data_IF_283956248624
#
_entry.id   IF_283956248624
#
_cell.length_a   1.000
_cell.length_b   1.000
_cell.length_c   1.000
_cell.angle_alpha   90.00
_cell.angle_beta   90.00
_cell.angle_gamma   90.00
#
_symmetry.space_group_name_H-M   'P 1'
#
loop_
_entity.id
_entity.type
_entity.pdbx_description
1 polymer ?
#
# COMPACT_ATOMS: atom_id res chain seq x y z
N UNK A 1 -8.22 42.66 27.70
CA UNK A 1 -8.79 42.39 26.25
C UNK A 1 -7.45 41.45 25.94
N UNK A 2 -7.44 40.09 26.07
CA UNK A 2 -6.16 39.19 26.20
C UNK A 2 -6.11 39.06 24.85
N UNK A 3 -4.97 38.88 24.25
CA UNK A 3 -4.49 37.67 23.58
C UNK A 3 -4.63 36.40 23.57
N UNK A 4 -5.76 36.49 22.55
CA UNK A 4 -6.40 35.58 22.29
C UNK A 4 -5.58 34.10 21.23
N UNK A 5 -5.66 33.03 22.46
CA UNK A 5 -4.93 31.71 21.35
C UNK A 5 -5.54 31.53 20.03
N UNK A 6 -4.23 32.27 19.38
CA UNK A 6 -4.39 31.17 17.78
C UNK A 6 -3.84 29.51 18.20
N UNK A 7 -4.86 29.20 18.35
CA UNK A 7 -4.89 27.42 18.06
C UNK A 7 -4.50 27.52 17.21
N UNK A 8 -3.46 26.82 16.84
CA UNK A 8 -3.12 26.62 15.48
C UNK A 8 -3.65 25.36 14.76
N UNK A 9 -4.99 25.75 14.03
CA UNK A 9 -6.07 24.90 13.46
C UNK A 9 -4.99 23.54 12.59
N UNK A 10 -5.53 22.62 12.98
CA UNK A 10 -4.90 21.28 12.48
C UNK A 10 -5.57 21.50 11.50
N UNK A 11 -4.46 21.60 10.11
CA UNK A 11 -5.01 21.48 8.79
C UNK A 11 -5.35 20.58 7.70
N UNK A 12 -4.44 19.46 8.58
CA UNK A 12 -4.11 18.06 8.15
C UNK A 12 -2.99 18.23 7.17
N UNK A 13 -2.55 16.92 6.64
CA UNK A 13 -1.84 16.77 5.43
C UNK A 13 -2.47 16.57 3.85
N UNK A 14 -1.81 17.05 2.91
CA UNK A 14 -2.08 17.22 1.59
C UNK A 14 -2.31 15.87 0.87
N UNK A 15 -3.39 15.05 0.82
CA UNK A 15 -3.47 14.04 -0.17
C UNK A 15 -2.27 13.86 -1.26
N UNK A 16 -1.76 12.42 -1.59
CA UNK A 16 -0.88 12.11 -2.67
C UNK A 16 -2.03 12.34 -3.88
N UNK A 17 -1.24 12.32 -5.13
CA UNK A 17 -2.12 11.99 -6.25
C UNK A 17 -2.70 10.64 -6.58
N UNK A 18 -2.03 9.84 -6.06
CA UNK A 18 -2.15 8.50 -5.73
C UNK A 18 -3.24 8.17 -5.11
N UNK A 19 -3.16 9.12 -3.50
CA UNK A 19 -4.53 8.56 -2.47
C UNK A 19 -5.59 9.44 -3.23
N UNK A 20 -5.79 10.35 -3.86
CA UNK A 20 -7.03 11.41 -4.32
C UNK A 20 -7.66 9.97 -5.27
N UNK A 21 -7.14 9.57 -6.16
CA UNK A 21 -7.72 8.44 -6.76
C UNK A 21 -8.34 7.39 -6.24
N UNK A 22 -7.98 7.03 -5.14
CA UNK A 22 -8.86 5.44 -4.41
C UNK A 22 -9.71 6.28 -3.28
N UNK A 23 -9.56 7.84 -2.95
CA UNK A 23 -10.54 8.71 -2.16
C UNK A 23 -11.49 8.80 -3.06
N UNK A 24 -11.54 9.20 -4.17
CA UNK A 24 -12.61 9.31 -5.22
C UNK A 24 -13.53 8.12 -5.46
N UNK A 25 -12.79 7.07 -5.53
CA UNK A 25 -13.30 5.61 -5.85
C UNK A 25 -14.17 5.35 -4.10
N UNK A 26 -13.67 5.54 -3.30
CA UNK A 26 -14.14 5.44 -1.75
C UNK A 26 -15.67 6.30 -1.63
N UNK A 27 -15.91 7.99 -2.09
CA UNK A 27 -16.89 8.27 -2.20
C UNK A 27 -17.41 8.00 -3.42
N UNK A 28 -17.37 6.98 -4.36
CA UNK A 28 -18.53 6.68 -5.73
C UNK A 28 -19.02 5.26 -4.93
N UNK A 29 -18.25 4.73 -3.36
CA UNK A 29 -18.98 3.17 -3.01
C UNK A 29 -18.57 2.39 -3.80
N UNK A 30 -17.42 2.53 -3.60
CA UNK A 30 -16.63 1.38 -4.17
C UNK A 30 -16.47 0.08 -3.11
N UNK A 31 -16.54 -1.31 -3.77
CA UNK A 31 -16.79 -2.41 -2.70
C UNK A 31 -15.22 -2.50 -1.89
N UNK A 32 -15.07 -2.90 -0.49
CA UNK A 32 -13.56 -2.75 0.15
C UNK A 32 -12.48 -3.50 -0.86
N UNK A 33 -12.52 -4.92 -1.39
CA UNK A 33 -11.85 -5.51 -2.55
C UNK A 33 -11.88 -4.92 -3.28
N UNK A 34 -11.88 -3.29 -3.83
CA UNK A 34 -11.90 -2.52 -5.05
C UNK A 34 -10.94 -1.84 -4.75
N UNK A 35 -10.81 -1.15 -3.23
CA UNK A 35 -10.36 -0.43 -2.57
C UNK A 35 -9.44 -0.47 -1.49
N UNK A 36 -8.69 -2.05 -1.61
CA UNK A 36 -8.25 -2.73 -0.46
C UNK A 36 -6.88 -2.64 -0.91
N UNK A 37 -5.98 -3.11 -0.05
CA UNK A 37 -4.63 -4.08 -0.28
C UNK A 37 -5.36 -4.94 1.22
N UNK A 38 -5.44 -6.21 0.70
CA UNK A 38 -6.21 -7.64 1.37
C UNK A 38 -4.70 -8.55 1.81
N UNK A 39 -4.87 -8.98 2.94
CA UNK A 39 -3.81 -9.89 3.36
C UNK A 39 -4.52 -11.21 4.28
N UNK A 40 -4.91 -12.39 3.80
CA UNK A 40 -5.33 -13.37 3.97
C UNK A 40 -4.25 -14.14 4.77
N UNK A 41 -4.24 -14.66 6.41
CA UNK A 41 -3.55 -15.37 7.17
C UNK A 41 -4.80 -16.46 7.54
N UNK A 42 -4.38 -17.38 7.14
CA UNK A 42 -4.77 -18.89 7.46
C UNK A 42 -3.98 -19.88 8.92
N UNK A 43 -4.70 -19.90 9.94
CA UNK A 43 -3.97 -19.92 10.81
C UNK A 43 -4.70 -21.47 11.99
N UNK A 44 -3.85 -22.27 11.61
CA UNK A 44 -3.56 -23.59 12.21
C UNK A 44 -3.79 -23.49 13.85
N UNK A 45 -4.53 -24.54 14.60
CA UNK A 45 -4.25 -24.69 15.77
C UNK A 45 -5.43 -23.80 16.77
N UNK A 46 -4.90 -23.65 17.90
CA UNK A 46 -5.62 -22.59 19.23
C UNK A 46 -5.60 -21.21 18.68
N UNK A 47 -6.46 -20.31 19.10
CA UNK A 47 -5.94 -18.81 18.81
C UNK A 47 -6.57 -18.08 19.79
N UNK A 48 -5.98 -17.35 20.49
CA UNK A 48 -6.54 -16.52 21.78
C UNK A 48 -6.68 -15.27 20.83
N UNK A 49 -8.05 -14.81 21.00
CA UNK A 49 -8.62 -13.91 19.98
C UNK A 49 -8.32 -12.61 20.82
N UNK A 50 -8.69 -12.45 22.24
CA UNK A 50 -8.36 -11.44 23.41
C UNK A 50 -6.97 -10.61 23.12
N UNK A 51 -6.03 -11.51 22.87
CA UNK A 51 -4.83 -11.42 22.61
C UNK A 51 -4.33 -11.02 21.17
N UNK A 52 -5.47 -11.26 19.94
CA UNK A 52 -5.37 -10.82 19.08
C UNK A 52 -5.66 -9.59 18.75
N UNK A 53 -6.91 -9.09 19.12
CA UNK A 53 -7.13 -8.18 19.90
C UNK A 53 -6.90 -6.74 20.16
N UNK A 54 -5.94 -6.93 21.30
CA UNK A 54 -4.77 -6.50 22.05
C UNK A 54 -3.32 -5.96 20.86
N UNK A 55 -3.34 -7.06 20.01
CA UNK A 55 -2.05 -7.16 18.92
C UNK A 55 -2.37 -5.81 18.08
N UNK A 56 -3.35 -5.75 17.74
CA UNK A 56 -4.11 -4.99 17.08
C UNK A 56 -3.98 -3.85 17.21
N UNK A 57 -4.97 -3.27 18.05
CA UNK A 57 -5.19 -2.19 19.02
C UNK A 57 -3.67 -1.79 19.34
N UNK A 58 -2.35 -2.63 19.49
CA UNK A 58 -1.13 -1.61 19.31
C UNK A 58 -1.02 -0.82 18.51
N UNK A 59 -1.01 -1.87 17.03
CA UNK A 59 -0.57 -1.37 15.50
C UNK A 59 -1.33 0.14 15.69
N UNK A 60 -2.56 0.65 15.88
CA UNK A 60 -3.01 2.11 15.90
C UNK A 60 -2.18 2.56 16.63
N UNK A 61 -1.56 2.12 17.53
CA UNK A 61 -1.23 3.09 18.86
C UNK A 61 0.11 3.53 18.13
N UNK A 62 0.98 2.64 17.31
CA UNK A 62 2.33 2.70 16.75
C UNK A 62 2.71 3.04 15.79
N UNK A 63 1.64 3.20 14.73
CA UNK A 63 1.08 3.49 13.59
C UNK A 63 0.12 4.42 13.68
N UNK A 64 0.36 5.82 13.38
CA UNK A 64 -0.88 6.88 13.11
C UNK A 64 -1.43 6.65 11.98
N UNK A 65 -0.68 6.72 10.65
CA UNK A 65 -1.23 5.79 9.86
C UNK A 65 -2.64 5.36 9.38
N UNK A 66 -2.53 4.07 10.48
CA UNK A 66 -3.64 3.22 10.26
C UNK A 66 -5.06 4.27 11.10
N UNK A 67 -4.95 4.86 11.78
CA UNK A 67 -5.97 5.93 12.62
C UNK A 67 -6.11 6.79 11.76
N UNK A 68 -5.85 6.80 10.13
CA UNK A 68 -5.91 8.21 9.64
C UNK A 68 -7.35 8.41 9.37
N UNK A 69 -7.58 9.63 9.37
CA UNK A 69 -8.68 10.16 9.51
C UNK A 69 -9.14 10.98 7.90
N UNK A 70 -10.09 10.95 7.16
CA UNK A 70 -10.41 12.56 5.65
C UNK A 70 -11.08 13.40 6.31
N UNK A 71 -11.12 14.09 6.06
CA UNK A 71 -11.68 15.99 6.32
C UNK A 71 -11.34 16.68 5.16
N UNK A 72 -13.18 17.68 5.43
CA UNK A 72 -12.50 19.06 4.38
C UNK A 72 -12.01 19.75 5.47
N UNK A 73 -11.34 21.17 4.42
CA UNK A 73 -10.94 21.94 5.34
C UNK A 73 -11.11 23.42 4.73
N UNK A 74 -11.67 24.55 5.33
CA UNK A 74 -11.84 25.78 4.68
C UNK A 74 -10.88 26.70 4.01
N UNK A 75 -11.59 26.50 2.91
CA UNK A 75 -10.72 27.41 1.57
C UNK A 75 -9.77 26.23 1.14
N UNK A 76 -9.71 24.74 1.78
CA UNK A 76 -9.11 23.87 0.31
C UNK A 76 -10.32 23.00 -0.23
N UNK A 77 -9.88 22.82 -1.84
CA UNK A 77 -11.15 22.42 -2.23
C UNK A 77 -9.94 20.61 -2.67
N UNK A 78 -11.28 19.82 -1.55
CA UNK A 78 -10.73 18.27 -1.59
C UNK A 78 -10.74 17.62 -0.53
N UNK A 79 -10.29 16.78 0.08
CA UNK A 79 -10.25 16.22 1.04
C UNK A 79 -8.76 16.02 1.91
N UNK A 80 -8.46 16.45 3.08
CA UNK A 80 -7.08 16.53 3.59
C UNK A 80 -6.84 15.10 4.65
N UNK A 81 -5.76 14.40 5.06
CA UNK A 81 -5.64 13.19 6.17
C UNK A 81 -4.93 13.76 7.40
N UNK A 82 -5.51 13.24 8.22
CA UNK A 82 -5.43 13.72 9.55
C UNK A 82 -4.69 12.58 10.10
N UNK A 83 -3.98 12.63 11.07
CA UNK A 83 -2.60 11.55 11.60
C UNK A 83 -2.86 11.80 13.27
N UNK A 84 -3.96 11.26 13.71
CA UNK A 84 -4.25 11.51 15.12
C UNK A 84 -3.10 11.08 16.16
N UNK A 85 -2.56 11.91 16.73
CA UNK A 85 -1.57 11.30 18.10
C UNK A 85 -1.84 10.24 18.61
N UNK A 86 -1.30 8.97 18.84
CA UNK A 86 -1.31 7.83 19.56
C UNK A 86 -2.43 7.61 20.55
N UNK A 87 -3.34 7.15 20.11
CA UNK A 87 -4.38 6.99 21.38
C UNK A 87 -4.82 5.93 21.83
N UNK A 88 -6.05 5.70 22.29
CA UNK A 88 -6.65 4.40 23.07
C UNK A 88 -7.40 3.98 22.10
N UNK A 89 -7.22 3.35 20.54
CA UNK A 89 -7.98 3.05 19.60
C UNK A 89 -8.31 1.69 19.58
N UNK A 90 -9.67 1.56 19.66
CA UNK A 90 -9.98 -0.19 19.14
C UNK A 90 -9.77 -0.40 17.99
N UNK A 91 -9.09 -1.66 17.10
CA UNK A 91 -9.11 -2.28 16.30
C UNK A 91 -10.24 -2.65 15.69
N UNK A 92 -10.89 -2.05 14.80
CA UNK A 92 -12.14 -2.74 13.63
C UNK A 92 -12.05 -4.31 13.54
N UNK A 93 -12.05 -5.68 14.50
CA UNK A 93 -11.71 -7.17 14.27
C UNK A 93 -13.23 -7.32 14.49
N UNK A 94 -14.03 -7.69 13.66
CA UNK A 94 -14.93 -8.34 13.23
C UNK A 94 -14.70 -9.73 13.47
N UNK A 95 -15.98 -10.60 14.60
CA UNK A 95 -15.58 -12.17 14.81
C UNK A 95 -16.28 -13.02 14.77
N UNK A 96 -16.56 -13.69 13.55
CA UNK A 96 -17.54 -14.32 13.11
C UNK A 96 -17.68 -16.03 13.12
N UNK A 97 -18.38 -16.64 13.33
CA UNK A 97 -18.54 -17.94 13.19
C UNK A 97 -18.75 -18.58 11.65
N UNK A 98 -17.77 -18.83 10.73
CA UNK A 98 -18.55 -19.87 8.98
C UNK A 98 -18.66 -18.55 8.78
N UNK A 99 -17.98 -17.19 9.02
CA UNK A 99 -18.01 -16.12 7.82
C UNK A 99 -17.67 -16.63 6.28
N UNK A 100 -17.90 -16.11 5.48
CA UNK A 100 -17.77 -16.08 4.01
C UNK A 100 -16.79 -14.63 3.58
N UNK A 101 -15.14 -14.39 3.62
CA UNK A 101 -14.68 -13.35 3.50
C UNK A 101 -15.02 -12.44 2.07
N UNK A 102 -15.38 -13.18 1.42
CA UNK A 102 -16.03 -12.94 0.37
C UNK A 102 -17.10 -12.03 0.20
N UNK A 103 -17.90 -12.16 1.01
CA UNK A 103 -19.20 -11.06 1.31
C UNK A 103 -18.66 -10.28 2.06
N UNK A 104 -17.40 -10.16 3.25
CA UNK A 104 -16.94 -9.01 3.59
C UNK A 104 -16.28 -8.19 2.79
N UNK A 105 -15.84 -8.76 1.85
CA UNK A 105 -14.50 -8.20 0.98
C UNK A 105 -15.90 -7.19 -0.29
N UNK A 106 -16.79 -7.81 -0.44
CA UNK A 106 -17.78 -7.21 -1.41
C UNK A 106 -18.44 -5.75 -0.69
N UNK A 107 -18.67 -5.97 0.36
CA UNK A 107 -19.62 -4.93 0.78
C UNK A 107 -18.63 -3.26 0.57
N UNK A 108 -19.71 -2.18 0.25
CA UNK A 108 -18.92 -1.27 0.91
C UNK A 108 -18.17 -0.57 1.78
N UNK A 109 -17.34 -0.02 1.98
CA UNK A 109 -16.28 0.73 2.92
C UNK A 109 -17.11 1.95 3.45
N UNK A 110 -17.14 1.62 4.63
CA UNK A 110 -17.48 2.76 5.70
C UNK A 110 -16.72 4.29 5.22
N UNK A 111 -17.59 5.39 4.39
CA UNK A 111 -17.10 6.64 4.16
C UNK A 111 -15.91 7.68 5.71
N UNK A 112 -17.00 7.09 6.63
CA UNK A 112 -16.59 8.00 7.88
C UNK A 112 -15.09 6.88 8.55
N UNK A 113 -14.66 6.04 7.72
CA UNK A 113 -13.62 5.37 8.10
C UNK A 113 -14.53 4.02 9.94
N UNK A 114 -13.26 3.19 10.33
CA UNK A 114 -12.35 3.31 9.94
C UNK A 114 -11.58 2.57 8.85
N UNK A 115 -10.76 2.82 8.03
CA UNK A 115 -10.26 2.86 7.14
C UNK A 115 -8.64 1.59 6.83
N UNK A 116 -8.88 0.60 8.10
CA UNK A 116 -8.31 -0.56 8.09
C UNK A 116 -8.75 -1.03 9.57
N UNK A 117 -9.07 -2.48 8.79
CA UNK A 117 -10.09 -3.80 9.24
C UNK A 117 -9.70 -5.00 9.17
N UNK A 118 -10.40 -5.92 9.85
CA UNK A 118 -9.96 -6.68 10.20
C UNK A 118 -11.31 -8.06 10.41
N UNK A 119 -11.68 -8.99 9.40
CA UNK A 119 -12.43 -10.05 9.78
C UNK A 119 -11.48 -11.18 10.25
N UNK A 120 -11.81 -11.99 11.75
CA UNK A 120 -11.84 -13.16 11.86
C UNK A 120 -12.64 -14.15 11.83
N UNK A 121 -12.47 -15.04 11.09
CA UNK A 121 -13.57 -16.58 11.08
C UNK A 121 -13.03 -17.50 11.36
N UNK A 122 -13.94 -18.73 12.60
CA UNK A 122 -13.48 -19.92 12.53
C UNK A 122 -14.34 -20.59 11.73
N UNK A 123 -13.21 -21.36 11.02
CA UNK A 123 -13.73 -22.38 9.92
C UNK A 123 -14.55 -23.66 10.47
N UNK A 124 -15.65 -24.31 10.02
CA UNK A 124 -16.25 -25.42 10.46
C UNK A 124 -14.92 -26.76 10.51
N UNK A 125 -14.10 -26.60 9.53
CA UNK A 125 -12.84 -27.69 9.93
C UNK A 125 -12.32 -27.22 11.19
N UNK A 126 -12.23 -26.15 12.39
CA UNK A 126 -11.38 -25.80 13.35
C UNK A 126 -10.32 -25.05 13.12
N UNK A 127 -10.22 -24.08 11.78
CA UNK A 127 -8.77 -23.27 11.98
C UNK A 127 -9.43 -22.27 11.93
N UNK A 128 -8.60 -20.95 11.79
CA UNK A 128 -9.21 -19.86 11.87
C UNK A 128 -8.10 -19.00 10.42
N UNK A 129 -9.13 -18.16 9.56
CA UNK A 129 -8.93 -17.27 8.89
C UNK A 129 -8.92 -15.91 8.99
N UNK A 130 -8.00 -15.16 9.05
CA UNK A 130 -7.80 -13.68 9.86
C UNK A 130 -7.52 -12.77 8.16
N UNK A 131 -8.69 -11.86 7.88
CA UNK A 131 -8.44 -11.11 6.60
C UNK A 131 -8.62 -9.87 7.01
N UNK A 132 -7.18 -9.40 6.64
CA UNK A 132 -6.61 -7.89 6.97
C UNK A 132 -6.91 -7.61 5.76
N UNK A 133 -8.06 -6.20 5.66
CA UNK A 133 -7.89 -5.11 4.71
C UNK A 133 -7.77 -3.85 5.39
N UNK A 134 -6.60 -3.31 4.86
CA UNK A 134 -6.69 -1.55 4.81
C UNK A 134 -6.25 -0.49 3.20
N UNK A 135 -7.35 -0.06 3.63
CA UNK A 135 -7.51 1.07 2.31
C UNK A 135 -6.37 1.71 1.42
N UNK A 136 -6.38 1.62 -0.16
CA UNK A 136 -5.18 1.70 -0.92
C UNK A 136 -4.74 3.29 -0.29
N UNK A 137 -5.57 3.84 -0.42
CA UNK A 137 -5.16 5.61 0.15
C UNK A 137 -4.01 6.00 1.96
N UNK A 138 -4.17 4.46 2.82
CA UNK A 138 -3.80 4.48 4.16
C UNK A 138 -1.85 3.52 3.99
N UNK A 139 -2.03 2.90 2.80
CA UNK A 139 -0.56 2.42 2.78
C UNK A 139 -0.87 1.29 1.83
N UNK A 140 0.02 1.51 1.18
CA UNK A 140 0.58 0.37 0.02
C UNK A 140 1.04 -0.90 0.17
N UNK A 141 1.12 -1.52 -1.09
CA UNK A 141 2.06 -3.13 -0.62
C UNK A 141 2.70 -3.08 0.25
N UNK A 142 3.87 -2.72 0.20
CA UNK A 142 5.00 -2.61 1.35
C UNK A 142 4.62 -2.80 2.80
N UNK A 143 3.86 -1.76 3.07
CA UNK A 143 2.87 -1.69 4.44
C UNK A 143 1.82 -2.60 4.66
N UNK A 144 1.79 -3.54 4.02
CA UNK A 144 0.64 -5.28 4.37
C UNK A 144 1.69 -5.89 5.06
N UNK A 145 3.08 -5.92 4.73
CA UNK A 145 4.52 -6.99 5.28
C UNK A 145 4.53 -5.97 6.06
N UNK A 146 4.80 -4.74 6.40
CA UNK A 146 5.11 -4.13 7.83
C UNK A 146 4.33 -4.67 8.75
N UNK A 147 2.87 -4.10 8.54
CA UNK A 147 1.82 -4.67 9.66
C UNK A 147 1.52 -6.14 9.29
N UNK A 148 1.83 -6.93 8.61
CA UNK A 148 1.51 -8.78 9.01
C UNK A 148 2.89 -8.67 10.43
N UNK A 149 4.02 -8.12 9.92
CA UNK A 149 5.62 -8.24 10.95
C UNK A 149 5.43 -7.87 12.53
N UNK A 150 4.63 -6.41 12.35
CA UNK A 150 4.11 -5.85 13.70
C UNK A 150 3.11 -6.69 13.73
N UNK A 151 1.91 -7.19 13.50
CA UNK A 151 0.91 -8.03 14.38
C UNK A 151 1.97 -9.49 14.99
N UNK A 152 2.80 -9.66 14.08
CA UNK A 152 3.33 -11.66 14.72
C UNK A 152 3.91 -10.77 15.84
N UNK A 153 4.76 -10.36 15.78
CA UNK A 153 5.94 -9.52 17.27
C UNK A 153 4.60 -9.29 18.07
N UNK A 154 3.07 -8.26 18.05
CA UNK A 154 2.76 -8.12 19.16
C UNK A 154 1.79 -9.24 19.71
N UNK A 155 1.13 -10.17 18.83
CA UNK A 155 0.89 -10.94 19.13
C UNK A 155 1.66 -11.59 20.10
N UNK A 156 3.00 -12.05 19.62
CA UNK A 156 4.11 -13.11 20.67
C UNK A 156 4.13 -12.59 21.91
N UNK A 157 4.60 -10.90 21.93
CA UNK A 157 4.94 -10.50 22.64
C UNK A 157 4.03 -9.38 23.40
N UNK A 158 2.95 -9.87 24.57
CA UNK A 158 2.26 -9.14 25.14
C UNK A 158 3.14 -7.73 25.97
N UNK A 159 3.33 -6.75 25.61
CA UNK A 159 3.64 -6.07 26.08
C UNK A 159 4.28 -4.34 24.94
N UNK A 160 4.12 -3.36 25.06
CA UNK A 160 4.59 -2.12 24.39
C UNK A 160 6.43 -2.67 23.83
N UNK A 161 6.74 -3.13 22.97
CA UNK A 161 8.11 -3.54 22.55
C UNK A 161 8.91 -2.59 23.08
N UNK A 162 10.14 -2.84 23.64
CA UNK A 162 10.94 -1.81 23.88
C UNK A 162 11.92 -1.40 22.46
N UNK A 163 11.06 -1.80 20.98
CA UNK A 163 11.75 -1.21 19.94
C UNK A 163 11.43 -0.04 19.71
N UNK A 164 12.81 0.39 18.44
CA UNK A 164 12.40 2.12 17.92
C UNK A 164 11.27 2.44 17.09
N UNK A 165 10.58 3.23 18.01
CA UNK A 165 9.20 3.86 17.25
C UNK A 165 9.74 4.26 16.02
N UNK A 166 8.82 3.71 14.62
CA UNK A 166 8.98 3.77 13.62
C UNK A 166 8.81 4.95 13.28
N UNK A 167 9.33 5.27 11.57
CA UNK A 167 8.89 7.10 11.39
C UNK A 167 7.51 7.00 10.91
N UNK A 168 7.26 7.85 10.72
CA UNK A 168 5.24 8.12 10.98
C UNK A 168 5.74 8.72 9.53
N UNK A 169 4.65 8.23 8.90
CA UNK A 169 4.22 8.79 7.59
C UNK A 169 4.18 10.65 7.15
N UNK A 170 3.49 11.31 8.19
CA UNK A 170 3.40 12.35 8.19
C UNK A 170 4.52 13.04 8.00
N UNK A 171 5.61 12.55 9.11
CA UNK A 171 7.09 13.12 9.17
C UNK A 171 7.51 12.43 7.47
N UNK A 172 7.44 11.52 7.01
CA UNK A 172 7.71 11.63 5.36
C UNK A 172 7.20 12.53 4.44
N UNK A 173 5.87 12.66 5.01
CA UNK A 173 4.95 13.82 3.58
C UNK A 173 5.74 15.24 3.89
N UNK A 174 5.91 15.97 5.17
CA UNK A 174 6.64 16.67 5.63
C UNK A 174 7.65 16.96 4.87
N UNK A 175 8.65 15.85 5.30
CA UNK A 175 10.03 16.16 4.18
C UNK A 175 9.82 16.38 3.07
N UNK A 176 9.07 15.11 2.41
CA UNK A 176 8.84 15.17 1.13
C UNK A 176 7.76 16.54 0.42
N UNK A 177 7.53 17.08 1.30
CA UNK A 177 6.90 18.86 1.04
C UNK A 177 8.12 19.58 0.99
N UNK A 178 8.83 19.78 2.18
CA UNK A 178 10.17 20.30 1.47
C UNK A 178 10.90 20.27 0.72
N UNK A 179 11.41 19.19 -0.08
CA UNK A 179 12.13 18.43 -1.30
C UNK A 179 11.54 19.03 -2.45
N UNK A 180 10.11 19.18 -2.22
CA UNK A 180 9.84 19.50 -3.77
C UNK A 180 10.04 21.20 -3.81
N UNK A 181 10.26 21.85 -3.11
CA UNK A 181 10.56 23.25 -2.51
C UNK A 181 12.04 23.72 -2.92
N UNK A 182 13.07 22.18 -3.21
CA UNK A 182 14.31 22.52 -2.85
C UNK A 182 15.32 22.68 -4.32
N UNK A 183 16.62 23.19 -4.37
CA UNK A 183 16.85 23.33 -6.02
C UNK A 183 17.32 21.92 -6.58
N UNK A 184 17.13 20.87 -5.89
CA UNK A 184 17.45 19.05 -6.35
C UNK A 184 15.92 19.20 -7.44
N UNK A 185 14.52 19.61 -7.03
CA UNK A 185 13.74 19.53 -7.53
C UNK A 185 13.65 19.94 -8.91
N UNK A 186 14.48 21.26 -8.95
CA UNK A 186 14.60 21.66 -10.49
C UNK A 186 15.27 20.81 -11.39
N UNK A 187 16.29 20.12 -10.78
CA UNK A 187 17.28 19.12 -11.56
C UNK A 187 16.92 17.83 -11.51
N UNK A 188 15.90 17.33 -10.77
CA UNK A 188 15.09 15.77 -10.85
C UNK A 188 13.95 16.30 -11.82
N UNK A 189 13.37 17.38 -12.24
CA UNK A 189 12.30 18.11 -12.83
C UNK A 189 13.39 17.72 -14.58
N UNK A 190 14.32 18.54 -14.55
CA UNK A 190 15.19 18.33 -16.04
C UNK A 190 15.58 17.02 -16.43
N UNK A 191 15.86 16.76 -15.20
CA UNK A 191 16.14 15.15 -16.01
C UNK A 191 15.14 14.25 -16.26
N UNK A 192 14.02 14.59 -15.76
CA UNK A 192 12.77 13.39 -16.66
C UNK A 192 12.22 13.95 -17.42
N UNK A 193 12.40 15.00 -17.99
CA UNK A 193 11.77 15.66 -18.95
C UNK A 193 12.64 15.13 -20.14
N UNK A 194 14.09 15.52 -20.02
CA UNK A 194 15.40 14.60 -20.97
C UNK A 194 15.08 13.12 -20.90
N UNK A 195 14.94 12.29 -20.30
CA UNK A 195 14.82 11.00 -20.15
C UNK A 195 13.38 10.40 -20.65
N UNK A 196 12.45 11.24 -20.45
CA UNK A 196 11.23 10.91 -21.29
C UNK A 196 10.62 11.71 -21.88
N UNK A 197 10.83 12.11 -22.79
CA UNK A 197 10.04 13.65 -23.80
C UNK A 197 8.91 13.00 -23.74
N UNK A 198 7.98 13.90 -23.91
CA UNK A 198 6.67 14.04 -24.05
C UNK A 198 5.87 13.38 -25.37
N UNK A 199 6.41 13.74 -26.05
CA UNK A 199 6.25 12.75 -27.45
C UNK A 199 6.53 11.21 -27.83
N UNK A 200 7.10 10.54 -26.48
CA UNK A 200 7.61 9.15 -25.81
C UNK A 200 6.52 9.03 -25.06
N UNK A 201 5.99 9.82 -24.35
CA UNK A 201 5.46 9.19 -23.05
C UNK A 201 4.02 8.14 -23.21
N UNK A 202 3.55 7.50 -24.45
CA UNK A 202 2.40 6.86 -24.29
C UNK A 202 2.35 5.78 -25.70
N UNK A 203 3.24 4.84 -25.83
CA UNK A 203 3.39 3.80 -25.96
C UNK A 203 2.97 2.48 -25.08
N UNK A 204 1.81 2.64 -24.37
CA UNK A 204 1.49 0.52 -23.95
C UNK A 204 1.78 0.01 -24.81
N UNK A 205 1.99 -1.55 -24.59
CA UNK A 205 2.45 -2.56 -25.92
C UNK A 205 0.70 -2.62 -26.18
N UNK A 206 0.93 -2.87 -27.61
CA UNK A 206 -0.40 -3.34 -27.55
C UNK A 206 -0.82 -5.31 -27.45
N UNK A 207 -1.87 -5.21 -26.88
CA UNK A 207 -1.65 -6.91 -26.24
C UNK A 207 -2.78 -7.15 -26.91
N UNK A 208 -2.70 -8.13 -27.69
CA UNK A 208 -3.71 -8.82 -28.16
C UNK A 208 -4.73 -9.37 -27.35
N UNK A 209 -5.75 -9.42 -27.75
CA UNK A 209 -7.31 -9.44 -27.11
C UNK A 209 -7.57 -8.18 -25.50
N UNK A 210 -6.97 -7.04 -25.44
CA UNK A 210 -6.92 -5.75 -24.90
C UNK A 210 -8.46 -5.30 -25.58
N UNK A 211 -9.41 -5.11 -24.78
CA UNK A 211 -10.69 -4.89 -25.11
C UNK A 211 -10.26 -3.17 -25.10
N UNK A 212 -10.97 -2.17 -26.01
CA UNK A 212 -10.96 -0.70 -25.69
C UNK A 212 -11.71 0.00 -24.60
N UNK A 213 -12.67 -0.88 -24.24
CA UNK A 213 -13.27 -0.43 -23.35
C UNK A 213 -12.87 -0.35 -21.62
N UNK A 214 -13.54 0.48 -20.83
CA UNK A 214 -13.01 0.28 -19.75
C UNK A 214 -12.99 -1.17 -18.79
N UNK A 215 -11.75 -1.47 -17.91
CA UNK A 215 -11.48 -2.40 -16.93
C UNK A 215 -13.19 -2.62 -16.21
N UNK A 216 -14.08 -2.71 -16.56
CA UNK A 216 -15.37 -2.31 -15.66
C UNK A 216 -15.67 -4.20 -15.42
N UNK A 217 -14.84 -5.23 -14.63
CA UNK A 217 -14.96 -6.04 -14.48
C UNK A 217 -14.01 -6.74 -13.48
N UNK A 218 -14.18 -7.68 -12.57
CA UNK A 218 -13.48 -7.98 -11.66
C UNK A 218 -12.25 -8.56 -12.31
N UNK A 219 -11.07 -8.09 -11.24
CA UNK A 219 -9.40 -8.59 -11.83
C UNK A 219 -9.61 -10.76 -11.42
N UNK A 220 -9.01 -10.51 -12.61
CA UNK A 220 -8.69 -12.38 -12.38
C UNK A 220 -7.11 -12.16 -12.22
N UNK A 221 -6.48 -13.07 -11.17
CA UNK A 221 -5.70 -13.25 -10.01
C UNK A 221 -5.38 -15.03 -10.92
N UNK A 222 -4.11 -14.80 -11.78
CA UNK A 222 -3.60 -16.13 -12.35
C UNK A 222 -1.88 -16.34 -11.28
N UNK A 223 -2.26 -17.72 -10.76
CA UNK A 223 -1.18 -18.06 -10.15
C UNK A 223 -0.41 -18.85 -10.92
N UNK A 224 1.25 -18.92 -11.32
CA UNK A 224 1.63 -19.87 -11.47
C UNK A 224 3.27 -20.25 -10.47
N UNK A 225 3.18 -21.46 -10.03
CA UNK A 225 4.49 -21.80 -8.93
C UNK A 225 5.67 -22.04 -10.47
N UNK A 226 6.62 -21.63 -9.86
CA UNK A 226 7.80 -22.11 -10.74
C UNK A 226 8.01 -23.52 -9.74
N UNK A 227 8.82 -24.49 -10.52
CA UNK A 227 9.68 -25.38 -10.25
C UNK A 227 11.02 -24.75 -9.45
N UNK A 228 11.53 -25.88 -8.38
CA UNK A 228 12.90 -25.29 -7.83
C UNK A 228 13.75 -25.75 -8.71
N UNK A 229 14.11 -26.28 -9.92
CA UNK A 229 14.93 -26.27 -10.93
C UNK A 229 15.07 -24.74 -11.90
N UNK A 230 13.72 -24.31 -12.06
CA UNK A 230 13.67 -22.91 -12.43
C UNK A 230 14.59 -21.94 -11.77
N UNK A 231 14.05 -21.93 -10.26
CA UNK A 231 14.16 -21.09 -9.27
C UNK A 231 15.82 -21.01 -9.13
N UNK A 232 15.72 -22.08 -9.22
CA UNK A 232 18.39 -22.16 -8.95
C UNK A 232 18.72 -21.90 -10.21
N UNK A 233 17.92 -21.96 -11.02
CA UNK A 233 18.83 -21.18 -12.69
C UNK A 233 18.37 -19.65 -12.58
N UNK A 234 17.19 -19.36 -12.51
CA UNK A 234 16.81 -17.75 -12.12
C UNK A 234 17.91 -17.34 -11.19
N UNK A 235 17.64 -17.55 -10.26
CA UNK A 235 18.88 -17.24 -8.98
C UNK A 235 20.19 -17.49 -9.65
N UNK A 236 21.00 -18.09 -10.34
CA UNK A 236 22.25 -18.20 -10.84
C UNK A 236 22.71 -17.32 -11.80
N UNK A 237 21.60 -17.18 -12.97
CA UNK A 237 21.36 -15.79 -14.17
C UNK A 237 21.05 -14.65 -12.93
N UNK A 238 20.71 -14.21 -12.18
CA UNK A 238 20.83 -12.88 -11.44
C UNK A 238 22.13 -12.81 -10.74
N UNK A 239 22.42 -13.75 -10.32
CA UNK A 239 24.04 -13.67 -9.84
C UNK A 239 24.97 -13.17 -10.35
N UNK A 240 25.26 -14.11 -11.66
CA UNK A 240 25.99 -13.99 -13.20
C UNK A 240 25.77 -12.40 -13.97
N UNK A 241 24.19 -11.99 -13.73
CA UNK A 241 24.49 -10.70 -14.34
C UNK A 241 24.64 -9.38 -13.28
N UNK A 242 25.29 -10.05 -12.05
CA UNK A 242 25.16 -9.07 -11.08
C UNK A 242 23.96 -8.23 -10.79
N UNK A 243 22.35 -8.62 -10.89
CA UNK A 243 21.54 -7.83 -10.61
C UNK A 243 20.51 -9.07 -9.16
N UNK A 244 19.36 -8.03 -8.80
CA UNK A 244 18.55 -8.74 -8.62
C UNK A 244 17.43 -9.94 -8.96
N UNK A 245 16.75 -11.06 -8.08
CA UNK A 245 15.89 -11.86 -8.81
C UNK A 245 14.99 -10.95 -9.47
N UNK A 246 14.27 -9.80 -8.77
CA UNK A 246 13.39 -9.00 -9.26
C UNK A 246 13.36 -8.23 -10.67
N UNK A 247 14.50 -7.81 -10.73
CA UNK A 247 15.30 -7.15 -11.92
C UNK A 247 15.00 -8.20 -13.41
N UNK A 248 15.29 -9.89 -13.05
CA UNK A 248 15.48 -11.01 -13.89
C UNK A 248 14.19 -10.66 -14.23
N UNK A 249 13.27 -10.96 -13.13
CA UNK A 249 11.46 -11.51 -13.07
C UNK A 249 11.02 -10.39 -14.20
N UNK A 250 11.20 -9.11 -13.81
CA UNK A 250 10.81 -7.96 -14.10
C UNK A 250 11.02 -7.65 -15.96
N UNK A 251 12.19 -7.61 -16.11
CA UNK A 251 13.04 -8.20 -17.53
C UNK A 251 12.54 -9.18 -17.79
N UNK A 252 12.12 -10.71 -17.69
CA UNK A 252 11.48 -11.48 -18.63
C UNK A 252 9.72 -10.95 -19.02
N UNK A 253 9.41 -10.24 -17.63
CA UNK A 253 7.87 -10.06 -18.38
C UNK A 253 8.04 -8.98 -18.94
N UNK A 254 8.89 -8.09 -19.35
CA UNK A 254 8.88 -7.43 -20.31
C UNK A 254 9.46 -7.64 -21.94
N UNK A 255 9.89 -8.61 -21.56
CA UNK A 255 10.29 -9.42 -22.80
C UNK A 255 9.58 -10.58 -23.54
N UNK A 256 8.37 -10.75 -22.84
CA UNK A 256 6.90 -11.22 -22.93
C UNK A 256 6.25 -10.30 -23.36
N UNK A 257 5.86 -9.14 -22.90
CA UNK A 257 5.14 -8.21 -23.43
C UNK A 257 5.49 -7.96 -24.62
N UNK A 258 6.62 -7.37 -25.49
CA UNK A 258 7.61 -7.09 -26.10
C UNK A 258 7.48 -8.09 -27.35
N UNK A 259 7.13 -9.57 -26.88
CA UNK A 259 7.12 -10.58 -28.21
C UNK A 259 5.67 -10.63 -28.57
N UNK A 260 4.61 -10.20 -27.49
CA UNK A 260 3.47 -10.64 -27.66
C UNK A 260 2.90 -9.35 -28.16
N UNK A 261 3.24 -8.39 -28.03
CA UNK A 261 2.71 -7.17 -28.35
C UNK A 261 3.10 -7.19 -29.83
N UNK A 262 4.46 -7.77 -30.75
CA UNK A 262 5.23 -7.11 -31.69
C UNK A 262 5.65 -5.42 -31.42
N UNK A 263 5.80 -5.20 -30.19
CA UNK A 263 7.11 -3.85 -29.89
C UNK A 263 7.51 -4.21 -29.01
N UNK A 264 9.01 -3.95 -29.68
CA UNK A 264 10.07 -4.04 -28.87
C UNK A 264 10.53 -2.71 -27.80
N UNK A 265 10.25 -1.42 -28.46
CA UNK A 265 9.78 -0.06 -27.78
C UNK A 265 8.93 0.09 -27.09
N UNK A 266 8.91 0.62 -25.69
CA UNK A 266 7.72 0.62 -25.19
C UNK A 266 8.05 0.83 -23.71
N UNK A 267 7.20 2.31 -22.89
CA UNK A 267 7.40 2.55 -21.72
C UNK A 267 6.68 1.51 -20.80
N UNK A 268 7.47 0.99 -19.86
CA UNK A 268 7.19 0.00 -18.83
C UNK A 268 7.06 0.92 -17.43
N UNK A 269 6.57 0.55 -16.34
CA UNK A 269 6.44 1.15 -14.78
C UNK A 269 7.88 0.38 -14.29
N UNK A 270 8.26 0.68 -13.37
CA UNK A 270 8.86 0.28 -12.23
C UNK A 270 8.55 0.49 -10.82
N UNK A 271 8.09 -0.06 -10.02
CA UNK A 271 7.67 0.12 -8.51
C UNK A 271 8.80 -0.34 -7.81
N UNK A 272 8.65 1.30 -7.01
CA UNK A 272 9.85 1.68 -5.86
C UNK A 272 9.40 1.51 -5.01
N UNK A 273 9.65 1.46 -3.80
CA UNK A 273 9.17 1.13 -2.37
C UNK A 273 10.32 2.55 -1.85
N UNK A 274 9.71 3.50 -1.54
CA UNK A 274 10.67 4.94 -0.71
C UNK A 274 10.91 4.64 -0.03
N UNK A 275 10.85 3.48 0.86
CA UNK A 275 11.67 3.22 2.49
C UNK A 275 12.40 2.63 2.40
N UNK A 276 13.08 2.21 0.73
CA UNK A 276 14.73 1.58 0.87
C UNK A 276 15.79 3.42 0.74
N UNK A 277 15.12 4.03 0.38
CA UNK A 277 16.02 5.50 0.14
C UNK A 277 15.95 5.69 1.80
N UNK A 278 15.57 5.65 2.76
CA UNK A 278 15.54 5.84 3.61
C UNK A 278 15.52 5.01 4.78
N UNK A 279 16.53 4.78 5.79
CA UNK A 279 16.29 3.26 7.02
C UNK A 279 15.07 3.99 8.00
N UNK A 280 14.83 4.95 8.38
CA UNK A 280 14.09 5.53 9.12
C UNK A 280 13.01 5.36 8.88
N UNK A 281 12.37 4.99 7.62
CA UNK A 281 11.22 5.05 7.23
C UNK A 281 10.83 3.05 6.80
N UNK A 282 11.98 2.58 7.20
CA UNK A 282 12.01 0.91 6.68
C UNK A 282 10.90 0.23 7.83
N UNK A 283 9.86 0.62 8.78
CA UNK A 283 8.83 -0.22 9.49
C UNK A 283 7.55 0.98 9.29
N UNK A 284 7.68 1.73 8.73
CA UNK A 284 6.80 2.83 8.49
C UNK A 284 5.34 2.09 7.44
N UNK A 285 4.58 2.40 8.40
CA UNK A 285 3.11 1.94 6.96
C UNK A 285 2.72 3.40 6.72
N UNK A 286 2.73 3.49 5.28
CA UNK A 286 2.22 4.46 4.75
C UNK A 286 2.10 4.50 2.66
N UNK A 287 2.01 5.41 2.10
CA UNK A 287 2.08 5.08 0.74
C UNK A 287 3.48 5.80 0.17
N UNK A 288 4.31 4.95 -0.12
CA UNK A 288 5.84 5.04 -0.19
C UNK A 288 6.34 4.43 -1.45
N UNK A 289 5.27 3.32 -1.99
CA UNK A 289 5.17 3.45 -3.24
C UNK A 289 5.39 4.64 -4.63
N UNK A 290 5.83 4.17 -5.22
CA UNK A 290 6.51 4.88 -6.48
C UNK A 290 6.79 4.44 -7.55
N UNK A 291 5.90 4.56 -8.67
CA UNK A 291 5.95 4.47 -9.95
C UNK A 291 7.35 4.88 -11.01
N UNK A 292 8.16 4.71 -11.05
CA UNK A 292 9.35 4.95 -11.87
C UNK A 292 8.93 4.63 -13.40
N UNK A 293 8.93 5.48 -15.10
CA UNK A 293 8.63 5.18 -16.17
C UNK A 293 10.42 4.34 -16.39
N UNK A 294 10.34 3.46 -17.22
CA UNK A 294 11.37 3.20 -18.12
C UNK A 294 10.98 2.65 -19.74
N UNK A 295 12.16 3.71 -19.94
CA UNK A 295 12.13 3.70 -21.68
C UNK A 295 12.39 2.51 -22.03
N UNK A 296 11.95 1.18 -22.81
CA UNK A 296 12.28 -0.02 -23.19
C UNK A 296 12.78 0.23 -24.82
N UNK A 297 14.02 0.01 -24.99
CA UNK A 297 14.69 -0.37 -26.61
C UNK A 297 14.92 -1.38 -27.06
#
# INVERSE_FOLDING_TARGET
MSTAQLETQDTGLALLPEQETWVAALNAGARREDIAHCLRVDIHGELDVPRLQQALDSLLSRHAALAMRLGSVAGYHGQRQFMPEASAQVFDLQVHLEAAPETWLAAPWPLAGPFVQALLSRTARGHWVLVLAQARFVGDVGSLKVLFEALVQAYRHTGAGDGEEPGQFAQYLEWRSEVLFDEDAATAKAYWQAYLPASETSVAPYLPYRRAQALDGPALTLEAALDAPLQAQLAALAQRLEVTLDSVLQAAWWALLARISGREQFVAGWRHDGRKDYAFFEHSIGVFEKTLPLALH
#
